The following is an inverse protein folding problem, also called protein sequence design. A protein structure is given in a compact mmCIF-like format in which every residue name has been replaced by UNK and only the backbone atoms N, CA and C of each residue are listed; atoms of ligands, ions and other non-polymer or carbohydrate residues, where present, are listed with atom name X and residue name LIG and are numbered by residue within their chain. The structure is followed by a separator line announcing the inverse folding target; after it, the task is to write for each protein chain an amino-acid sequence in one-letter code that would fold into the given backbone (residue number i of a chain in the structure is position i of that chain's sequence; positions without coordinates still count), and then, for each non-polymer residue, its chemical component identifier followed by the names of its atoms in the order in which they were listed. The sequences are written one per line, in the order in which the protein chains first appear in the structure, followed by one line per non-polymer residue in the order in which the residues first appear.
data_IF_232793319309
#
_entry.id   IF_232793319309
#
_cell.length_a   1.000
_cell.length_b   1.000
_cell.length_c   1.000
_cell.angle_alpha   90.00
_cell.angle_beta   90.00
_cell.angle_gamma   90.00
#
_symmetry.space_group_name_H-M   'P 1'
#
loop_
_entity.id
_entity.type
_entity.pdbx_description
1 polymer ?
#
# COMPACT_ATOMS: atom_id res chain seq x y z
N UNK A 1 -22.56 14.14 1.56
CA UNK A 1 -22.10 12.78 2.12
C UNK A 1 -23.21 12.05 2.46
N UNK A 2 -23.85 12.15 3.98
CA UNK A 2 -24.86 11.35 4.20
C UNK A 2 -26.14 11.74 3.66
N UNK A 3 -27.04 12.81 3.36
CA UNK A 3 -27.84 12.68 2.15
C UNK A 3 -27.95 12.07 0.97
N UNK A 4 -26.75 11.86 0.21
CA UNK A 4 -26.26 11.42 -0.46
C UNK A 4 -26.74 9.77 -0.54
N UNK A 5 -25.54 9.74 0.63
CA UNK A 5 -25.68 7.47 0.62
C UNK A 5 -27.21 7.40 1.08
N UNK A 6 -28.08 8.14 1.83
CA UNK A 6 -29.26 8.01 2.33
C UNK A 6 -30.50 7.67 1.13
N UNK A 7 -30.06 9.06 0.10
CA UNK A 7 -30.43 8.71 -1.17
C UNK A 7 -30.51 7.65 -1.82
N UNK A 8 -29.16 7.27 -2.11
CA UNK A 8 -28.90 5.60 -3.20
C UNK A 8 -29.22 4.59 -2.07
N UNK A 9 -29.22 4.44 -0.83
CA UNK A 9 -29.28 3.24 -0.39
C UNK A 9 -31.15 3.34 -0.34
N UNK A 10 -32.18 4.11 -0.20
CA UNK A 10 -33.38 4.26 -0.67
C UNK A 10 -33.44 3.80 -2.21
N UNK A 11 -33.36 4.42 -3.06
CA UNK A 11 -33.47 4.19 -4.41
C UNK A 11 -32.78 3.06 -4.68
N UNK A 12 -31.70 2.49 -4.06
CA UNK A 12 -31.07 1.12 -4.56
C UNK A 12 -30.21 1.61 -5.56
N UNK A 13 -29.18 2.62 -5.95
CA UNK A 13 -28.67 3.53 -6.86
C UNK A 13 -27.36 2.98 -6.07
N UNK A 14 -26.51 2.51 -7.39
CA UNK A 14 -24.72 1.84 -7.09
C UNK A 14 -23.95 3.21 -7.26
N UNK A 15 -22.96 3.59 -6.70
CA UNK A 15 -22.31 4.63 -6.47
C UNK A 15 -21.08 4.22 -5.96
N UNK A 16 -19.94 5.03 -6.61
CA UNK A 16 -18.47 4.91 -5.89
C UNK A 16 -18.20 6.19 -4.98
N UNK A 17 -17.27 6.30 -4.10
CA UNK A 17 -16.75 6.58 -3.34
C UNK A 17 -15.15 6.76 -3.87
N UNK A 18 -14.62 7.95 -4.48
CA UNK A 18 -13.36 8.64 -4.62
C UNK A 18 -12.92 9.88 -3.52
N UNK A 19 -11.71 9.31 -2.79
CA UNK A 19 -10.25 10.21 -2.54
C UNK A 19 -9.76 10.99 -3.34
N UNK A 20 -8.55 9.94 -2.91
CA UNK A 20 -7.37 10.38 -4.19
C UNK A 20 -7.41 9.73 -5.38
N UNK A 21 -8.11 8.56 -5.82
CA UNK A 21 -8.26 7.64 -7.05
C UNK A 21 -7.38 7.22 -7.38
N UNK A 22 -6.71 6.43 -6.32
CA UNK A 22 -5.11 5.50 -7.06
C UNK A 22 -5.21 3.98 -7.01
N UNK A 23 -6.12 3.38 -6.36
CA UNK A 23 -6.56 1.93 -6.16
C UNK A 23 -6.27 1.55 -7.75
N UNK A 24 -5.55 0.80 -8.47
CA UNK A 24 -5.23 0.18 -9.40
C UNK A 24 -6.31 -0.47 -10.13
N UNK A 25 -7.49 -0.52 -9.84
CA UNK A 25 -8.55 -1.24 -9.88
C UNK A 25 -9.68 -0.88 -10.66
N UNK A 26 -10.24 -1.29 -11.56
CA UNK A 26 -11.15 -1.00 -12.31
C UNK A 26 -12.79 -1.38 -11.49
N UNK A 27 -13.23 0.19 -11.51
CA UNK A 27 -14.48 0.38 -10.12
C UNK A 27 -14.16 0.98 -9.37
N UNK A 28 -12.84 0.81 -8.52
CA UNK A 28 -12.77 0.55 -7.36
C UNK A 28 -12.78 2.35 -6.52
N UNK A 29 -12.48 3.80 -7.50
CA UNK A 29 -12.87 4.87 -7.26
C UNK A 29 -13.61 5.25 -8.23
N UNK A 30 -14.14 4.55 -9.26
CA UNK A 30 -15.09 5.33 -10.16
C UNK A 30 -16.57 3.88 -10.37
N UNK A 31 -17.35 4.39 -11.21
CA UNK A 31 -18.26 3.83 -11.52
C UNK A 31 -19.13 3.63 -12.87
N UNK A 32 -18.21 4.24 -13.80
CA UNK A 32 -18.78 4.49 -15.37
C UNK A 32 -20.03 5.40 -15.34
N UNK A 33 -20.92 4.80 -16.74
CA UNK A 33 -21.81 5.56 -16.37
C UNK A 33 -22.95 5.46 -15.19
N UNK A 34 -22.91 3.69 -15.23
CA UNK A 34 -24.22 3.10 -14.20
C UNK A 34 -24.41 3.57 -13.27
N UNK A 35 -23.70 4.67 -12.30
CA UNK A 35 -23.69 4.72 -10.76
C UNK A 35 -23.38 6.18 -10.73
N UNK A 36 -23.67 6.87 -9.48
CA UNK A 36 -22.97 7.85 -9.50
C UNK A 36 -21.71 8.06 -8.40
N UNK A 37 -20.62 8.66 -8.51
CA UNK A 37 -19.29 9.08 -7.94
C UNK A 37 -19.65 10.69 -7.33
N UNK A 38 -19.71 9.58 -5.89
CA UNK A 38 -19.04 10.61 -4.67
C UNK A 38 -17.85 11.18 -4.38
N UNK A 39 -17.11 12.35 -5.56
CA UNK A 39 -15.82 12.59 -5.10
C UNK A 39 -15.78 13.69 -3.61
N UNK A 40 -14.81 13.29 -3.20
CA UNK A 40 -14.64 13.71 -1.67
C UNK A 40 -13.35 14.84 -1.69
N UNK A 41 -13.12 15.72 -3.05
CA UNK A 41 -12.75 16.47 -3.15
C UNK A 41 -12.30 17.63 -2.62
N UNK A 42 -14.07 18.21 -1.83
CA UNK A 42 -14.00 19.41 -0.84
C UNK A 42 -13.35 18.81 0.24
N UNK A 43 -13.60 17.99 0.76
CA UNK A 43 -12.88 17.27 2.10
C UNK A 43 -11.73 17.87 2.62
N UNK A 44 -11.29 18.93 2.34
CA UNK A 44 -10.17 19.67 2.74
C UNK A 44 -9.68 20.08 4.08
N UNK A 45 -10.34 19.34 4.72
CA UNK A 45 -9.71 19.79 6.44
C UNK A 45 -8.18 19.36 6.89
N UNK A 46 -7.14 20.18 6.85
CA UNK A 46 -5.91 20.05 7.29
C UNK A 46 -5.92 21.02 9.13
N UNK A 47 -5.98 20.54 9.87
CA UNK A 47 -5.63 21.39 11.67
C UNK A 47 -5.26 20.64 12.47
N UNK A 48 -3.72 20.84 13.38
CA UNK A 48 -3.85 20.25 14.34
C UNK A 48 -4.74 20.39 15.23
N UNK A 49 -4.58 19.46 16.20
CA UNK A 49 -5.32 19.52 17.55
C UNK A 49 -4.84 20.75 18.31
N UNK A 50 -5.16 20.80 19.60
CA UNK A 50 -4.35 22.22 20.21
C UNK A 50 -2.99 22.01 20.80
N UNK A 51 -2.72 20.95 21.14
CA UNK A 51 -1.10 20.36 21.21
C UNK A 51 -0.32 19.51 20.20
N UNK A 52 -0.89 19.95 19.22
CA UNK A 52 -0.34 19.21 18.02
C UNK A 52 -0.18 17.88 18.66
N UNK A 53 -0.96 16.78 18.88
CA UNK A 53 -0.28 15.63 18.99
C UNK A 53 -0.84 14.57 18.03
N UNK A 54 -1.94 15.38 17.44
CA UNK A 54 -2.74 15.11 15.93
C UNK A 54 -3.10 15.81 14.98
N UNK A 55 -3.09 15.29 13.89
CA UNK A 55 -3.66 16.29 12.57
C UNK A 55 -4.68 15.48 12.27
N UNK A 56 -5.61 16.33 12.58
CA UNK A 56 -7.27 16.52 11.43
C UNK A 56 -7.30 16.36 9.56
N UNK A 57 -7.56 15.34 9.19
CA UNK A 57 -7.18 14.74 7.97
C UNK A 57 -8.86 14.45 7.49
N UNK A 58 -8.72 15.34 5.95
CA UNK A 58 -10.31 15.19 5.56
C UNK A 58 -10.08 14.51 3.86
N UNK A 59 -11.38 13.62 3.96
CA UNK A 59 -11.58 12.53 2.88
C UNK A 59 -10.77 13.04 1.81
N UNK A 60 -10.60 14.38 1.17
CA UNK A 60 -10.34 14.65 -0.07
C UNK A 60 -8.51 14.84 -0.44
N UNK A 61 -8.03 15.02 1.34
CA UNK A 61 -6.81 15.26 0.81
C UNK A 61 -5.51 14.09 0.37
N UNK A 62 -4.68 14.53 -0.60
CA UNK A 62 -4.13 13.64 -0.56
C UNK A 62 -1.93 13.51 -0.07
N UNK A 63 -1.74 12.59 0.30
CA UNK A 63 -0.42 12.91 0.82
C UNK A 63 0.84 14.20 0.56
N UNK A 64 1.13 14.41 -0.94
CA UNK A 64 1.57 15.85 -1.20
C UNK A 64 0.88 17.08 -0.39
N UNK A 65 -0.62 17.49 -0.77
CA UNK A 65 -0.59 18.65 0.20
C UNK A 65 -0.52 18.31 1.52
N UNK A 66 -0.86 17.15 2.06
CA UNK A 66 -0.72 16.99 3.47
C UNK A 66 0.96 17.40 4.02
N UNK A 67 2.21 16.79 2.96
CA UNK A 67 3.60 16.36 3.70
C UNK A 67 3.61 18.16 3.18
N UNK A 68 2.88 19.09 2.05
CA UNK A 68 3.33 20.36 2.22
C UNK A 68 2.96 21.19 3.43
N UNK A 69 1.52 20.96 4.08
CA UNK A 69 1.07 21.59 5.39
C UNK A 69 2.06 21.17 6.75
N UNK A 70 2.65 20.40 6.52
CA UNK A 70 3.64 19.62 7.72
C UNK A 70 4.93 20.36 7.40
N UNK A 71 5.40 20.98 6.45
CA UNK A 71 6.76 21.63 5.91
C UNK A 71 7.03 22.82 7.07
N UNK A 72 7.88 22.41 7.53
CA UNK A 72 8.26 23.80 8.58
C UNK A 72 7.46 23.74 10.30
N UNK A 73 6.54 22.72 10.03
CA UNK A 73 6.15 22.38 11.61
C UNK A 73 6.53 21.90 12.68
N UNK A 74 8.15 21.55 12.76
CA UNK A 74 8.46 20.34 13.61
C UNK A 74 8.25 19.12 13.91
N UNK A 75 6.81 18.46 13.00
CA UNK A 75 6.22 17.19 12.78
C UNK A 75 6.05 16.55 11.87
N UNK A 76 6.07 15.40 11.78
CA UNK A 76 5.26 14.09 10.28
C UNK A 76 4.61 13.94 11.07
N UNK A 77 4.14 12.57 10.03
CA UNK A 77 3.23 11.46 10.09
C UNK A 77 3.78 10.13 9.77
N UNK A 78 3.59 9.39 10.08
CA UNK A 78 3.52 8.22 9.49
C UNK A 78 2.59 8.09 7.94
N UNK A 79 3.26 8.05 6.77
CA UNK A 79 2.36 7.92 5.61
C UNK A 79 3.25 7.41 4.83
N UNK A 80 2.05 7.76 3.02
CA UNK A 80 2.83 6.66 2.56
C UNK A 80 4.55 7.03 1.68
N UNK A 81 5.39 6.15 1.23
CA UNK A 81 6.49 6.47 0.40
C UNK A 81 6.57 7.66 -0.58
N UNK A 82 5.78 7.35 -1.43
CA UNK A 82 5.60 8.14 -2.60
C UNK A 82 3.91 8.19 -3.51
N UNK A 83 4.39 9.12 -3.78
CA UNK A 83 2.66 9.25 -5.18
C UNK A 83 1.93 10.16 -5.06
N UNK A 84 0.51 10.53 -6.00
CA UNK A 84 -0.64 11.11 -5.57
C UNK A 84 -1.75 10.81 -4.91
N UNK A 85 -1.58 9.86 -3.58
CA UNK A 85 -2.43 9.13 -3.39
C UNK A 85 -2.90 9.59 -1.86
N UNK A 86 -4.45 9.20 -1.36
CA UNK A 86 -5.94 9.93 -1.10
C UNK A 86 -5.20 9.24 0.53
N UNK A 87 -5.25 9.79 1.77
CA UNK A 87 -4.37 10.03 2.69
C UNK A 87 -5.73 8.50 3.22
N UNK A 88 -7.10 9.00 3.28
CA UNK A 88 -8.14 7.71 4.13
C UNK A 88 -7.70 6.65 3.11
N UNK A 89 -7.73 6.92 1.85
CA UNK A 89 -7.75 5.72 1.05
C UNK A 89 -6.87 4.27 1.61
N UNK A 90 -5.26 5.08 1.67
CA UNK A 90 -4.18 4.90 2.33
C UNK A 90 -4.40 3.81 3.48
N UNK A 91 -5.10 4.46 4.54
CA UNK A 91 -4.85 3.98 5.53
C UNK A 91 -6.19 2.70 5.84
N UNK A 92 -6.78 2.83 5.19
CA UNK A 92 -8.22 1.80 4.99
C UNK A 92 -7.97 0.66 4.63
N UNK A 93 -6.63 0.57 3.53
CA UNK A 93 -6.04 -0.35 3.18
C UNK A 93 -4.51 -0.96 3.88
N UNK A 94 -4.56 -0.30 5.15
CA UNK A 94 -3.41 -0.81 6.01
C UNK A 94 -2.26 0.44 6.16
N UNK A 95 -1.88 0.77 5.03
CA UNK A 95 -0.92 2.12 5.42
C UNK A 95 0.35 1.96 5.87
N UNK A 96 1.11 1.27 5.23
CA UNK A 96 2.64 1.13 5.59
C UNK A 96 3.70 1.67 4.80
N UNK A 97 4.40 2.14 5.72
CA UNK A 97 4.96 3.98 5.47
C UNK A 97 6.50 3.46 5.78
N UNK A 98 7.81 4.26 5.58
CA UNK A 98 8.63 4.45 6.00
C UNK A 98 8.69 4.35 7.79
N UNK A 99 7.96 4.85 8.54
CA UNK A 99 8.30 5.10 9.64
C UNK A 99 7.52 3.73 10.43
N UNK A 100 6.74 3.02 9.62
CA UNK A 100 6.34 1.97 10.17
C UNK A 100 7.17 1.19 10.97
N UNK A 101 8.27 0.75 10.18
CA UNK A 101 9.50 0.17 11.16
C UNK A 101 9.86 0.81 12.30
N UNK A 102 10.33 2.05 12.78
CA UNK A 102 10.75 2.91 13.82
C UNK A 102 9.55 2.30 14.65
N UNK A 103 8.02 2.25 14.43
CA UNK A 103 7.04 2.29 15.13
C UNK A 103 6.23 1.04 15.22
N UNK A 104 7.36 -0.15 14.93
CA UNK A 104 6.83 -1.48 14.80
C UNK A 104 5.55 -1.83 14.60
N UNK A 105 5.25 -1.49 13.34
CA UNK A 105 3.99 -0.85 12.87
C UNK A 105 3.53 -1.12 12.39
N UNK A 106 3.49 -2.42 10.89
CA UNK A 106 2.79 -3.16 9.82
C UNK A 106 1.38 -2.26 9.73
N UNK A 107 0.46 -1.87 10.81
CA UNK A 107 -0.64 -1.24 10.97
C UNK A 107 -0.66 0.18 11.59
N UNK A 108 -0.42 1.06 10.88
CA UNK A 108 -0.41 2.52 11.43
C UNK A 108 -1.49 2.87 12.82
N UNK A 109 -0.87 2.75 13.79
CA UNK A 109 -1.52 3.19 15.01
C UNK A 109 -1.66 4.55 14.89
N UNK A 110 -0.84 5.12 14.05
CA UNK A 110 -0.63 6.34 13.36
C UNK A 110 -2.08 7.18 13.19
N UNK A 111 -3.41 5.97 12.72
CA UNK A 111 -4.36 6.48 12.59
C UNK A 111 -5.28 6.46 14.90
N UNK A 112 -4.81 7.97 14.81
CA UNK A 112 -4.99 8.00 16.31
C UNK A 112 -5.98 8.31 17.06
N UNK A 113 -7.11 8.72 16.78
CA UNK A 113 -7.61 8.77 17.83
C UNK A 113 -9.32 8.72 17.27
N UNK A 114 -9.52 9.39 16.60
CA UNK A 114 -11.05 9.73 16.04
C UNK A 114 -10.97 9.38 14.14
N UNK A 115 -11.95 8.33 13.47
CA UNK A 115 -12.50 8.53 12.64
C UNK A 115 -14.24 8.76 12.17
N UNK A 116 -13.96 10.05 11.30
CA UNK A 116 -15.77 10.58 11.49
C UNK A 116 -16.49 9.47 9.94
N UNK A 117 -17.46 9.07 10.27
CA UNK A 117 -17.93 7.84 9.39
C UNK A 117 -19.55 8.08 9.17
N UNK A 118 -19.73 8.14 8.21
CA UNK A 118 -21.07 7.36 7.33
C UNK A 118 -21.58 6.29 7.08
N UNK A 119 -22.96 5.97 7.74
CA UNK A 119 -22.98 4.87 7.57
C UNK A 119 -24.29 4.29 6.55
N UNK A 120 -24.47 3.54 5.88
CA UNK A 120 -25.22 2.71 4.93
C UNK A 120 -26.66 3.85 5.04
N UNK A 121 -27.17 3.71 6.66
CA UNK A 121 -28.37 4.53 6.77
C UNK A 121 -28.16 5.92 6.64
N UNK A 122 -27.03 6.48 6.54
CA UNK A 122 -26.80 8.00 6.78
C UNK A 122 -26.62 8.54 7.65
N UNK A 123 -25.99 7.57 8.96
CA UNK A 123 -25.79 8.27 10.55
C UNK A 123 -24.26 8.27 10.31
N UNK A 124 -24.17 9.50 11.33
CA UNK A 124 -22.38 9.51 11.77
C UNK A 124 -22.35 9.04 12.60
N UNK A 125 -21.14 8.36 12.78
CA UNK A 125 -20.80 7.80 13.67
C UNK A 125 -18.97 7.78 14.22
N UNK A 126 -18.39 7.52 15.23
CA UNK A 126 -17.22 7.97 15.13
C UNK A 126 -16.52 6.64 15.66
N UNK A 127 -15.52 6.18 15.17
CA UNK A 127 -14.90 5.13 14.94
C UNK A 127 -13.27 5.34 15.98
N UNK A 128 -13.20 4.78 17.01
CA UNK A 128 -11.78 4.81 17.78
C UNK A 128 -11.53 3.94 18.91
N UNK A 129 -10.36 4.29 19.78
CA UNK A 129 -10.07 3.28 20.62
C UNK A 129 -10.59 2.97 21.48
N UNK A 130 -11.56 4.24 21.69
CA UNK A 130 -12.97 3.90 23.20
C UNK A 130 -14.16 3.83 22.66
N UNK A 131 -14.73 4.40 21.12
CA UNK A 131 -15.92 4.35 20.72
C UNK A 131 -16.19 3.62 19.74
N UNK A 132 -17.04 2.88 18.98
CA UNK A 132 -17.01 1.96 18.20
C UNK A 132 -15.89 0.93 17.84
N UNK A 133 -14.99 0.43 18.79
CA UNK A 133 -13.80 -0.17 18.95
C UNK A 133 -13.72 -0.72 17.72
N UNK A 134 -14.74 -2.05 17.55
CA UNK A 134 -15.02 -2.76 16.03
C UNK A 134 -14.63 -2.33 15.38
N UNK A 135 -15.42 -1.06 14.70
CA UNK A 135 -15.50 -0.34 13.49
C UNK A 135 -13.98 0.57 12.98
N UNK A 136 -13.45 0.33 14.57
CA UNK A 136 -12.15 1.30 14.14
C UNK A 136 -11.07 0.01 14.18
N UNK A 137 -11.13 -1.15 14.50
CA UNK A 137 -10.23 -2.33 14.70
C UNK A 137 -10.69 -2.65 12.69
N UNK A 138 -11.64 -2.82 11.95
CA UNK A 138 -12.29 -2.94 10.72
C UNK A 138 -11.21 -2.42 9.82
N UNK A 139 -11.47 -1.00 9.90
CA UNK A 139 -11.52 -0.44 9.13
C UNK A 139 -9.51 -0.18 9.02
N UNK A 140 -8.79 -0.39 10.05
CA UNK A 140 -7.41 -0.61 9.64
C UNK A 140 -6.76 -1.53 8.42
N UNK A 141 -7.74 -2.11 7.43
CA UNK A 141 -7.05 -2.91 6.35
C UNK A 141 -8.44 -3.31 5.68
N UNK A 142 -9.53 -3.35 5.82
CA UNK A 142 -11.03 -3.23 5.70
C UNK A 142 -11.51 -2.74 4.29
N UNK A 143 -11.06 -1.46 4.30
CA UNK A 143 -11.48 -1.02 2.99
C UNK A 143 -12.73 -0.08 3.41
N UNK A 144 -12.86 0.11 2.24
CA UNK A 144 -14.27 0.75 2.66
C UNK A 144 -15.82 0.08 2.83
N UNK A 145 -15.46 -1.25 3.44
CA UNK A 145 -16.40 -2.31 3.50
C UNK A 145 -17.42 -2.16 4.42
N UNK A 146 -17.80 -0.94 5.14
CA UNK A 146 -18.14 -0.82 6.50
C UNK A 146 -18.66 0.55 6.64
N UNK A 147 -18.17 1.63 6.39
CA UNK A 147 -18.83 2.81 5.97
C UNK A 147 -17.98 4.19 5.41
N UNK A 148 -18.51 4.94 4.74
CA UNK A 148 -17.84 6.33 4.14
C UNK A 148 -16.86 6.97 5.00
N UNK A 149 -15.56 6.88 5.52
CA UNK A 149 -14.67 7.43 6.00
C UNK A 149 -14.52 8.97 5.34
N UNK A 150 -15.40 10.35 6.05
CA UNK A 150 -14.58 11.40 5.64
C UNK A 150 -13.72 12.51 6.66
N UNK A 151 -13.11 11.89 7.66
CA UNK A 151 -12.12 12.56 8.15
C UNK A 151 -11.86 11.48 9.25
N UNK A 152 -10.33 11.74 9.28
CA UNK A 152 -8.97 11.18 10.13
C UNK A 152 -8.63 11.95 11.26
N UNK A 153 -7.86 11.26 12.31
CA UNK A 153 -6.42 11.61 13.18
C UNK A 153 -5.79 10.97 13.12
N UNK A 154 -4.53 11.72 12.45
CA UNK A 154 -3.24 10.66 12.55
C UNK A 154 -2.72 11.66 13.51
N UNK A 155 -1.99 10.65 14.23
CA UNK A 155 -0.92 10.95 15.32
C UNK A 155 0.27 11.86 14.23
N UNK A 156 0.91 12.47 15.42
CA UNK A 156 1.92 13.42 14.55
C UNK A 156 3.07 12.97 15.85
N UNK A 157 4.54 12.44 14.41
CA UNK A 157 5.52 12.46 14.76
C UNK A 157 6.78 13.79 14.89
N UNK A 158 7.41 13.83 15.90
CA UNK A 158 8.61 14.74 15.97
C UNK A 158 9.75 14.05 15.24
N UNK A 159 9.94 14.28 14.31
CA UNK A 159 11.37 13.46 13.52
C UNK A 159 12.67 13.66 13.93
N UNK A 160 13.61 13.12 13.86
CA UNK A 160 14.82 13.60 14.21
C UNK A 160 15.52 14.01 13.09
N UNK A 161 16.71 14.03 12.13
CA UNK A 161 16.90 14.09 10.85
C UNK A 161 16.64 13.19 9.87
N UNK A 162 16.15 13.32 8.82
CA UNK A 162 15.07 12.70 7.69
C UNK A 162 16.44 12.39 6.88
N UNK A 163 16.74 11.26 6.96
CA UNK A 163 17.67 11.10 5.43
C UNK A 163 16.89 10.06 4.25
N UNK A 164 17.23 10.58 3.01
CA UNK A 164 16.43 10.18 2.02
C UNK A 164 17.29 9.61 1.11
N UNK A 165 16.45 8.58 -0.12
CA UNK A 165 17.21 8.30 -1.22
C UNK A 165 16.71 7.70 -2.56
N UNK A 166 16.93 7.51 -2.98
CA UNK A 166 16.54 6.69 -4.56
C UNK A 166 17.41 6.46 -5.33
N UNK A 167 18.13 5.24 -4.97
CA UNK A 167 18.91 4.85 -5.65
C UNK A 167 19.36 4.25 -6.60
N UNK A 168 19.95 3.96 -7.59
CA UNK A 168 20.34 3.26 -8.34
C UNK A 168 21.52 2.52 -8.40
N UNK A 169 21.87 1.42 -8.58
CA UNK A 169 23.10 0.39 -8.00
C UNK A 169 23.48 -0.44 -9.83
N UNK A 170 22.89 -0.45 -10.84
CA UNK A 170 22.71 -0.61 -12.21
C UNK A 170 22.12 -2.10 -12.63
N UNK A 171 22.68 -2.32 -13.33
CA UNK A 171 22.33 -3.08 -14.25
C UNK A 171 23.11 -5.08 -13.93
N UNK A 172 22.71 -6.01 -14.63
CA UNK A 172 23.03 -7.31 -14.72
C UNK A 172 23.21 -8.03 -13.85
N UNK A 173 23.94 -9.43 -13.76
CA UNK A 173 24.26 -10.51 -12.68
C UNK A 173 25.17 -10.54 -11.70
N UNK A 174 26.02 -9.09 -11.92
CA UNK A 174 27.09 -8.56 -10.56
C UNK A 174 26.47 -7.63 -9.85
N UNK A 175 25.60 -7.43 -10.13
CA UNK A 175 24.24 -6.05 -9.60
C UNK A 175 23.35 -7.23 -9.04
N UNK A 176 22.75 -8.03 -9.89
CA UNK A 176 21.25 -8.51 -9.32
C UNK A 176 21.73 -9.55 -7.79
N UNK A 177 22.57 -10.15 -8.09
CA UNK A 177 22.72 -11.03 -7.08
C UNK A 177 23.50 -10.63 -5.35
N UNK A 178 24.33 -9.36 -5.02
CA UNK A 178 24.26 -8.67 -4.23
C UNK A 178 23.10 -7.99 -3.68
N UNK A 179 21.80 -7.60 -4.75
CA UNK A 179 20.91 -6.71 -4.66
C UNK A 179 19.86 -7.79 -3.83
N UNK A 180 19.55 -8.84 -4.39
CA UNK A 180 18.66 -9.79 -3.82
C UNK A 180 19.07 -10.09 -2.31
N UNK A 181 20.74 -10.51 -1.75
CA UNK A 181 20.97 -10.80 -1.03
C UNK A 181 21.07 -9.95 0.17
N UNK A 182 20.78 -8.67 -0.31
CA UNK A 182 20.69 -7.29 0.47
C UNK A 182 19.33 -6.95 0.81
N UNK A 183 18.40 -7.41 0.11
CA UNK A 183 16.86 -7.36 0.38
C UNK A 183 16.69 -8.09 1.26
N UNK A 184 17.29 -9.66 1.18
CA UNK A 184 16.58 -10.62 2.10
C UNK A 184 17.29 -10.49 3.28
N UNK A 185 18.45 -9.94 3.32
CA UNK A 185 19.35 -9.17 4.66
C UNK A 185 19.04 -8.10 5.25
N UNK A 186 17.82 -7.30 4.69
CA UNK A 186 17.30 -6.20 5.43
C UNK A 186 15.91 -6.77 6.12
N UNK A 187 15.79 -7.78 5.63
CA UNK A 187 14.21 -8.42 5.91
C UNK A 187 14.91 -8.81 7.40
N UNK A 188 15.96 -10.04 7.18
CA UNK A 188 15.99 -10.43 8.50
C UNK A 188 16.13 -9.57 9.69
N UNK A 189 17.59 -9.34 9.13
CA UNK A 189 18.46 -8.16 10.18
C UNK A 189 18.08 -6.44 10.30
N UNK A 190 17.38 -5.96 9.84
CA UNK A 190 16.19 -4.59 9.54
C UNK A 190 16.41 -4.31 10.78
N UNK A 191 15.45 -5.01 11.17
CA UNK A 191 14.70 -5.29 12.35
C UNK A 191 15.83 -4.51 13.59
N UNK A 192 17.25 -4.65 13.79
CA UNK A 192 17.94 -4.26 14.79
C UNK A 192 18.34 -2.53 14.66
N UNK A 193 18.10 -2.13 12.99
CA UNK A 193 17.73 -0.62 13.95
C UNK A 193 16.49 -0.33 12.92
N UNK A 194 15.22 -0.05 13.51
CA UNK A 194 14.01 -0.26 13.34
C UNK A 194 14.07 2.03 12.81
N UNK A 195 14.45 2.37 12.77
CA UNK A 195 14.95 4.07 12.33
C UNK A 195 14.88 4.08 11.05
N UNK A 196 15.48 3.11 10.52
CA UNK A 196 15.67 2.82 8.78
C UNK A 196 14.29 1.94 8.29
N UNK A 197 14.61 2.30 7.10
CA UNK A 197 13.59 1.24 5.69
C UNK A 197 13.73 1.82 4.51
N UNK A 198 13.78 0.42 3.93
CA UNK A 198 13.93 0.44 2.20
C UNK A 198 12.75 -0.32 1.52
N UNK A 199 12.52 -0.35 0.44
CA UNK A 199 11.93 -0.43 -0.22
C UNK A 199 12.78 -0.59 -1.77
N UNK A 200 13.00 -1.82 -1.98
CA UNK A 200 13.58 -2.30 -3.77
C UNK A 200 12.56 -2.10 -4.50
N UNK A 201 13.57 -1.75 -6.09
CA UNK A 201 12.98 -1.58 -7.01
C UNK A 201 13.53 -2.07 -7.93
N UNK A 202 13.21 -3.44 -9.13
CA UNK A 202 14.22 -3.95 -9.86
C UNK A 202 12.64 -3.14 -10.88
N UNK A 203 13.56 -2.52 -12.07
CA UNK A 203 12.78 -1.38 -13.18
C UNK A 203 13.09 -2.13 -14.54
N UNK A 204 12.35 -1.81 -15.52
CA UNK A 204 12.32 -2.35 -16.74
C UNK A 204 11.23 -1.38 -18.06
N UNK A 205 12.07 -0.89 -18.49
CA UNK A 205 11.15 -0.36 -19.53
C UNK A 205 12.32 -0.66 -20.76
N UNK A 206 11.90 -1.09 -21.87
CA UNK A 206 12.57 -1.84 -22.91
C UNK A 206 12.67 -0.63 -24.07
N UNK A 207 11.85 0.47 -24.15
CA UNK A 207 12.49 1.45 -24.97
C UNK A 207 13.63 2.25 -24.75
N UNK A 208 13.99 2.12 -23.02
CA UNK A 208 15.31 2.92 -22.94
C UNK A 208 16.53 2.15 -22.28
N UNK A 209 16.05 0.80 -21.92
CA UNK A 209 17.29 -0.36 -21.81
C UNK A 209 16.71 -1.62 -21.73
N UNK A 210 17.35 -2.32 -22.48
CA UNK A 210 17.20 -3.98 -22.37
C UNK A 210 17.32 -4.49 -21.47
N UNK A 211 18.24 -4.46 -20.20
CA UNK A 211 18.09 -4.75 -19.13
C UNK A 211 17.40 -4.04 -17.88
N UNK A 212 16.88 -5.47 -16.99
CA UNK A 212 16.52 -4.49 -15.52
C UNK A 212 17.70 -3.91 -14.79
N UNK A 213 17.13 -2.77 -14.61
CA UNK A 213 17.67 -2.33 -13.48
C UNK A 213 17.27 -1.97 -12.40
N UNK A 214 18.10 -1.89 -10.75
CA UNK A 214 18.04 -2.13 -9.82
C UNK A 214 18.29 -0.96 -8.88
N UNK A 215 17.11 -0.42 -8.32
CA UNK A 215 17.11 0.47 -7.42
C UNK A 215 16.44 0.47 -5.74
N UNK A 216 16.63 1.53 -5.23
CA UNK A 216 15.89 1.57 -3.27
C UNK A 216 15.59 2.79 -3.16
N UNK A 217 14.16 2.62 -2.58
CA UNK A 217 14.34 3.93 -1.50
C UNK A 217 14.94 3.66 -0.47
N UNK A 218 15.91 4.23 0.44
CA UNK A 218 15.83 5.06 1.47
C UNK A 218 15.55 5.48 2.34
N UNK A 219 15.46 5.26 3.11
CA UNK A 219 15.03 5.94 4.67
C UNK A 219 15.98 5.92 5.73
N UNK A 220 16.18 6.73 6.94
CA UNK A 220 16.66 6.74 7.91
C UNK A 220 16.44 7.59 8.32
N UNK A 221 15.76 8.05 9.95
CA UNK A 221 15.11 8.88 10.81
C UNK A 221 16.15 8.88 11.84
N UNK A 222 17.70 9.49 12.05
CA UNK A 222 18.32 9.68 12.71
C UNK A 222 19.60 10.55 12.53
N UNK A 223 20.44 10.62 13.29
CA UNK A 223 21.69 11.71 13.58
C UNK A 223 22.86 11.33 12.93
N UNK A 224 22.60 10.07 11.89
CA UNK A 224 23.46 9.24 11.07
C UNK A 224 23.81 9.99 9.62
N UNK A 225 24.98 10.74 9.06
CA UNK A 225 24.71 11.49 8.04
C UNK A 225 25.33 10.55 6.70
N UNK A 226 25.69 9.37 7.03
CA UNK A 226 26.17 8.39 6.14
C UNK A 226 25.83 7.40 5.79
N UNK A 227 25.03 6.78 4.36
CA UNK A 227 24.68 5.12 4.71
C UNK A 227 24.97 4.49 5.42
N UNK A 228 26.29 4.24 5.52
CA UNK A 228 26.95 3.03 6.43
C UNK A 228 26.67 3.06 7.78
N UNK A 229 26.68 4.32 8.35
CA UNK A 229 26.74 4.69 9.48
C UNK A 229 24.52 4.24 9.75
N UNK A 230 24.00 4.50 9.25
CA UNK A 230 22.48 4.55 8.66
C UNK A 230 21.90 3.36 8.47
N UNK A 231 22.76 2.47 8.24
CA UNK A 231 22.36 0.99 8.12
C UNK A 231 23.56 0.33 8.06
N UNK A 232 24.32 0.34 9.52
CA UNK A 232 25.45 -0.78 9.58
C UNK A 232 25.60 -2.53 10.02
N UNK A 233 24.06 -2.38 9.71
CA UNK A 233 24.06 -4.12 9.76
C UNK A 233 23.64 -4.51 8.28
N UNK A 234 23.52 -3.36 7.54
CA UNK A 234 23.08 -3.82 5.85
C UNK A 234 23.76 -4.23 4.75
N UNK A 235 24.44 -5.18 5.05
CA UNK A 235 25.49 -5.61 3.88
C UNK A 235 25.09 -5.27 2.31
N UNK A 236 23.46 -5.00 1.62
CA UNK A 236 23.07 -4.33 0.34
C UNK A 236 23.71 -3.41 -0.19
N UNK A 237 24.24 -2.60 0.75
CA UNK A 237 24.84 -0.75 0.97
C UNK A 237 26.08 -1.01 0.35
N UNK A 238 27.01 -2.63 0.04
CA UNK A 238 28.22 -2.38 -0.47
C UNK A 238 28.20 -2.08 -1.93
N UNK A 239 26.80 -2.40 -2.54
CA UNK A 239 26.64 -1.81 -4.51
C UNK A 239 27.34 -0.22 -4.05
N UNK A 240 28.11 0.00 -5.16
CA UNK A 240 28.44 1.51 -5.65
C UNK A 240 26.89 2.10 -6.24
N UNK A 241 26.57 3.32 -5.51
CA UNK A 241 25.52 4.26 -6.51
C UNK A 241 26.03 5.02 -7.74
N UNK A 242 25.43 4.09 -8.94
CA UNK A 242 25.44 4.70 -10.17
C UNK A 242 24.50 5.80 -10.04
N UNK A 243 23.25 6.00 -9.37
CA UNK A 243 22.59 7.77 -9.88
C UNK A 243 21.87 7.71 -8.57
N UNK A 244 21.69 8.50 -8.01
CA UNK A 244 21.23 9.00 -7.27
C UNK A 244 21.81 9.69 -5.76
N UNK A 245 21.18 10.06 -4.79
CA UNK A 245 21.86 10.44 -3.38
C UNK A 245 21.47 10.17 -2.16
N UNK A 246 21.81 9.90 -0.78
CA UNK A 246 21.47 9.86 0.52
C UNK A 246 21.39 10.98 1.17
N UNK A 247 20.66 11.80 1.32
CA UNK A 247 21.14 13.51 1.94
C UNK A 247 19.93 13.70 2.63
N UNK A 248 19.95 14.27 3.99
CA UNK A 248 18.91 15.31 5.19
C UNK A 248 18.11 15.94 3.96
N UNK A 249 16.64 15.72 3.87
CA UNK A 249 15.70 16.65 3.57
C UNK A 249 14.24 16.52 4.30
N UNK A 250 13.43 17.14 4.23
CA UNK A 250 11.89 17.20 4.39
C UNK A 250 10.98 15.80 3.91
N UNK A 251 9.88 15.01 3.92
CA UNK A 251 9.38 14.45 3.50
C UNK A 251 8.52 15.69 2.43
N UNK A 252 8.12 16.77 2.47
CA UNK A 252 7.82 17.60 1.63
C UNK A 252 8.69 17.95 -0.03
N UNK A 253 10.19 17.53 0.45
CA UNK A 253 11.35 17.86 -0.66
C UNK A 253 11.18 16.53 -1.26
N UNK A 254 11.21 15.61 -0.07
CA UNK A 254 10.75 14.15 -1.12
C UNK A 254 10.11 13.80 -1.37
N UNK A 255 8.72 14.44 -1.72
CA UNK A 255 7.73 13.98 -2.96
C UNK A 255 7.65 15.09 -3.87
N UNK A 256 8.39 16.06 -3.94
CA UNK A 256 9.02 17.02 -5.20
C UNK A 256 9.60 16.85 -6.09
N UNK A 257 10.84 15.39 -5.63
CA UNK A 257 10.90 14.58 -6.53
C UNK A 257 10.53 13.78 -7.31
N UNK A 258 9.21 13.29 -6.92
CA UNK A 258 8.62 12.88 -7.60
C UNK A 258 7.12 13.61 -7.68
N UNK A 259 7.22 14.12 -8.83
CA UNK A 259 5.77 15.18 -8.92
C UNK A 259 4.74 14.50 -9.46
N UNK A 260 3.63 14.90 -8.54
CA UNK A 260 2.28 14.40 -9.05
C UNK A 260 2.30 14.83 -10.51
N UNK A 261 1.59 13.61 -11.69
CA UNK A 261 1.02 13.44 -12.83
C UNK A 261 2.22 12.59 -13.67
N UNK A 262 3.05 12.48 -13.20
CA UNK A 262 4.39 12.21 -14.44
C UNK A 262 3.80 10.83 -15.09
N UNK A 263 3.20 9.64 -14.51
CA UNK A 263 2.54 8.60 -14.58
C UNK A 263 0.64 8.49 -15.34
N UNK A 264 0.23 9.83 -14.89
CA UNK A 264 -1.61 10.32 -15.49
C UNK A 264 -1.64 9.86 -16.67
N UNK A 265 -2.83 9.38 -16.94
CA UNK A 265 -3.57 8.60 -18.61
C UNK A 265 -2.83 7.44 -18.50
N UNK A 266 -1.82 6.83 -17.65
CA UNK A 266 -1.17 5.96 -18.45
C UNK A 266 -1.88 4.37 -17.71
N UNK A 267 -1.93 3.49 -18.55
CA UNK A 267 -3.08 2.16 -17.81
C UNK A 267 -1.87 1.46 -16.60
N UNK A 268 -2.46 1.12 -15.77
CA UNK A 268 -1.58 0.58 -14.59
C UNK A 268 -2.23 -0.79 -14.31
N UNK A 269 -1.65 -1.53 -14.13
CA UNK A 269 -1.78 -3.10 -13.02
C UNK A 269 -0.94 -3.21 -12.18
N UNK A 270 -1.67 -3.76 -10.67
CA UNK A 270 -0.87 -4.11 -9.61
C UNK A 270 -1.45 -5.41 -9.13
N UNK A 271 -0.35 -6.21 -9.39
CA UNK A 271 -0.44 -7.65 -8.84
C UNK A 271 0.81 -8.19 -7.40
N UNK A 272 -0.08 -8.53 -6.12
CA UNK A 272 0.34 -8.82 -4.89
C UNK A 272 1.09 -10.20 -5.22
N UNK A 273 2.66 -10.43 -4.59
CA UNK A 273 3.43 -11.54 -4.28
C UNK A 273 3.94 -11.59 -2.68
N UNK A 274 3.81 -12.48 -1.95
CA UNK A 274 4.09 -12.69 -0.95
C UNK A 274 4.77 -13.70 -0.48
N UNK A 275 6.38 -14.11 -1.03
CA UNK A 275 6.79 -15.17 -0.28
C UNK A 275 8.30 -14.89 1.04
N UNK A 276 8.70 -16.00 1.57
CA UNK A 276 9.89 -15.85 2.40
C UNK A 276 10.71 -15.20 2.61
N UNK A 277 11.77 -14.35 3.09
CA UNK A 277 12.85 -14.16 2.89
C UNK A 277 14.04 -15.26 2.63
N UNK A 278 14.00 -15.33 1.23
CA UNK A 278 15.61 -16.33 0.88
C UNK A 278 15.71 -15.59 -0.36
N UNK A 279 17.03 -15.82 -0.58
CA UNK A 279 17.71 -15.54 -1.90
C UNK A 279 17.42 -16.07 -3.00
N UNK A 280 16.76 -17.71 -2.91
CA UNK A 280 15.92 -18.65 -3.89
C UNK A 280 14.89 -17.60 -4.47
N UNK A 281 14.11 -17.65 -3.45
CA UNK A 281 13.06 -17.29 -3.78
C UNK A 281 12.37 -16.05 -4.41
N UNK A 282 13.28 -15.15 -3.85
CA UNK A 282 13.61 -13.54 -4.26
C UNK A 282 13.80 -13.82 -5.93
N UNK A 283 15.16 -14.43 -6.24
CA UNK A 283 15.89 -14.87 -7.61
C UNK A 283 14.56 -15.49 -8.45
N UNK A 284 14.07 -16.52 -8.13
CA UNK A 284 12.78 -17.04 -8.74
C UNK A 284 11.87 -16.35 -9.14
N UNK A 285 11.38 -15.43 -7.89
CA UNK A 285 10.64 -14.23 -8.51
C UNK A 285 10.76 -13.48 -9.45
N UNK A 286 11.91 -12.33 -8.73
CA UNK A 286 12.50 -11.69 -10.38
C UNK A 286 13.04 -12.29 -11.63
N UNK A 287 13.46 -13.07 -11.47
CA UNK A 287 13.59 -14.27 -12.95
C UNK A 287 12.70 -14.68 -13.47
N UNK A 288 11.66 -15.44 -13.43
CA UNK A 288 10.22 -15.64 -13.85
C UNK A 288 9.86 -14.50 -14.54
N UNK A 289 9.35 -13.31 -13.48
CA UNK A 289 8.35 -12.39 -13.78
C UNK A 289 9.18 -11.62 -15.16
N UNK A 290 10.51 -11.40 -15.27
CA UNK A 290 10.92 -10.59 -16.01
C UNK A 290 11.25 -11.81 -17.42
N UNK A 291 11.52 -12.85 -17.26
CA UNK A 291 11.50 -13.89 -18.45
C UNK A 291 10.33 -13.62 -19.19
N UNK A 292 8.92 -13.72 -18.09
CA UNK A 292 7.49 -13.64 -18.96
C UNK A 292 7.14 -12.21 -19.52
N UNK A 293 7.25 -11.11 -18.80
CA UNK A 293 7.10 -9.97 -19.16
C UNK A 293 7.88 -9.71 -20.03
N UNK A 294 8.86 -9.86 -20.95
CA UNK A 294 9.45 -9.87 -21.74
C UNK A 294 8.68 -9.87 -23.15
N UNK A 295 7.77 -10.71 -22.95
CA UNK A 295 7.04 -10.95 -24.24
C UNK A 295 6.29 -9.16 -24.31
N UNK A 296 6.14 -8.29 -23.23
CA UNK A 296 5.38 -6.89 -23.23
C UNK A 296 6.98 -5.84 -24.14
N UNK A 297 7.63 -6.33 -24.85
CA UNK A 297 8.90 -5.58 -25.06
C UNK A 297 8.58 -4.53 -25.51
N UNK A 298 7.56 -4.94 -26.61
CA UNK A 298 6.76 -4.41 -28.45
C UNK A 298 5.49 -3.67 -28.03
N UNK A 299 5.37 -3.30 -26.16
CA UNK A 299 3.87 -2.73 -26.29
C UNK A 299 4.38 -1.03 -26.01
N UNK A 300 3.62 -0.45 -26.57
CA UNK A 300 4.05 1.03 -27.02
C UNK A 300 3.85 1.57 -25.15
N UNK A 301 4.71 2.44 -25.23
CA UNK A 301 5.42 3.11 -23.52
C UNK A 301 5.21 2.23 -22.42
N UNK A 302 5.49 1.33 -22.83
CA UNK A 302 5.53 -0.12 -21.92
C UNK A 302 6.11 0.23 -20.78
N UNK A 303 6.48 -0.22 -19.20
CA UNK A 303 6.97 -0.03 -18.20
C UNK A 303 6.78 -0.56 -17.13
N UNK A 304 7.58 -1.64 -16.98
CA UNK A 304 7.42 -2.16 -15.49
C UNK A 304 8.06 -2.29 -14.29
N UNK A 305 7.80 -1.79 -13.26
CA UNK A 305 8.90 -2.15 -11.96
C UNK A 305 8.34 -3.58 -11.09
N UNK A 306 8.87 -4.35 -10.15
CA UNK A 306 8.99 -5.11 -8.94
C UNK A 306 9.32 -4.26 -7.66
N UNK A 307 8.13 -4.16 -7.02
CA UNK A 307 8.45 -3.26 -6.47
C UNK A 307 8.79 -4.59 -5.12
N UNK A 308 9.52 -4.28 -3.59
CA UNK A 308 10.00 -5.22 -2.99
C UNK A 308 9.90 -4.29 -1.49
N UNK A 309 8.47 -4.78 -0.83
CA UNK A 309 8.88 -4.24 1.08
C UNK A 309 9.92 -5.67 1.26
N UNK A 310 10.67 -5.06 1.83
CA UNK A 310 11.23 -6.00 2.72
C UNK A 310 10.60 -5.90 4.50
N UNK A 311 9.91 -7.14 5.06
CA UNK A 311 9.04 -6.85 6.45
C UNK A 311 10.13 -7.96 6.96
N UNK A 312 10.27 -6.95 8.56
CA UNK A 312 11.25 -7.59 9.21
C UNK A 312 10.08 -8.27 10.61
N UNK A 313 11.07 -9.17 11.42
CA UNK A 313 9.85 -9.69 12.66
C UNK A 313 9.22 -8.60 13.45
N UNK A 314 9.89 -7.79 13.64
CA UNK A 314 9.26 -6.44 14.57
C UNK A 314 8.27 -6.24 14.14
N UNK A 315 8.15 -5.34 13.02
CA UNK A 315 7.17 -4.91 12.28
C UNK A 315 5.84 -5.50 12.77
N UNK A 316 5.80 -6.96 12.32
CA UNK A 316 4.99 -7.91 12.69
C UNK A 316 4.84 -8.14 14.10
N UNK A 317 5.49 -8.69 14.81
CA UNK A 317 5.12 -8.80 16.28
C UNK A 317 4.22 -7.77 17.03
N UNK A 318 4.94 -6.69 16.88
CA UNK A 318 4.47 -5.61 17.94
C UNK A 318 2.67 -5.47 17.11
N UNK A 319 2.32 -5.56 16.08
CA UNK A 319 1.24 -5.33 15.37
C UNK A 319 0.41 -6.02 15.99
N UNK A 320 0.41 -7.22 16.35
CA UNK A 320 -0.33 -8.43 17.11
C UNK A 320 -0.74 -8.09 18.47
N UNK A 321 -0.16 -7.81 19.46
CA UNK A 321 -0.23 -7.30 20.53
C UNK A 321 -0.71 -6.06 20.91
N UNK A 322 -1.45 -5.23 19.91
CA UNK A 322 -2.18 -3.80 20.79
C UNK A 322 -3.52 -4.02 20.10
N UNK A 323 -4.44 -4.52 20.46
CA UNK A 323 -5.70 -4.62 20.23
C UNK A 323 -6.26 -5.36 18.84
N UNK A 324 -5.34 -6.34 18.57
CA UNK A 324 -5.60 -7.29 17.42
C UNK A 324 -5.16 -6.42 15.97
N UNK A 325 -5.00 -6.99 14.81
CA UNK A 325 -4.66 -6.81 13.63
C UNK A 325 -5.75 -7.33 12.55
N UNK A 326 -6.16 -6.64 11.71
CA UNK A 326 -7.50 -7.13 10.95
C UNK A 326 -6.50 -7.25 9.66
N UNK A 327 -5.62 -7.48 9.01
CA UNK A 327 -4.37 -7.79 8.48
C UNK A 327 -4.62 -9.10 8.60
N UNK A 328 -4.35 -10.21 9.93
CA UNK A 328 -3.84 -11.37 9.96
C UNK A 328 -2.30 -11.31 10.36
N UNK A 329 -1.78 -10.81 10.55
CA UNK A 329 -0.15 -10.65 10.39
C UNK A 329 0.38 -11.39 12.14
N UNK A 330 0.94 -12.16 11.50
CA UNK A 330 1.44 -12.85 13.07
C UNK A 330 3.25 -13.23 13.20
N UNK A 331 3.81 -13.70 13.73
CA UNK A 331 5.08 -14.12 13.93
C UNK A 331 6.10 -14.90 12.58
N UNK A 332 4.29 -15.82 11.77
CA UNK A 332 4.90 -16.47 10.83
C UNK A 332 4.34 -15.87 9.60
N UNK A 333 4.13 -14.65 9.49
CA UNK A 333 3.99 -13.75 8.54
C UNK A 333 5.29 -12.83 7.92
N UNK A 334 6.73 -13.02 8.79
CA UNK A 334 7.53 -12.22 8.80
C UNK A 334 8.78 -13.18 9.38
N UNK A 335 10.34 -13.09 8.74
CA UNK A 335 10.68 -11.96 7.79
C UNK A 335 10.48 -12.51 6.28
N UNK A 336 9.85 -11.38 5.79
CA UNK A 336 8.92 -11.75 4.34
C UNK A 336 9.42 -10.90 2.95
N UNK A 337 9.37 -10.88 1.93
CA UNK A 337 9.36 -10.19 0.97
C UNK A 337 7.75 -9.76 0.47
N UNK A 338 7.34 -8.45 0.64
CA UNK A 338 6.49 -7.98 0.08
C UNK A 338 6.27 -7.36 -1.10
N UNK A 339 6.02 -8.45 -2.50
CA UNK A 339 6.18 -7.98 -3.55
C UNK A 339 4.77 -7.02 -4.51
N UNK A 340 5.27 -6.17 -5.06
CA UNK A 340 4.04 -5.90 -6.17
C UNK A 340 4.52 -5.56 -7.30
N UNK A 341 4.13 -6.47 -8.61
CA UNK A 341 4.29 -6.31 -10.14
C UNK A 341 3.27 -5.32 -10.70
N UNK A 342 3.88 -4.16 -10.99
CA UNK A 342 3.48 -3.12 -11.65
C UNK A 342 3.65 -2.79 -13.13
N UNK A 343 3.56 -3.23 -14.05
CA UNK A 343 3.07 -2.95 -15.66
C UNK A 343 2.15 -1.64 -15.53
N UNK A 344 2.84 -0.89 -16.47
CA UNK A 344 2.26 0.34 -17.06
C UNK A 344 2.73 0.35 -18.23
N UNK A 345 1.23 0.99 -19.42
CA UNK A 345 1.16 1.01 -20.78
C UNK A 345 0.29 2.28 -21.31
N UNK A 346 0.14 2.40 -22.31
CA UNK A 346 -0.63 4.26 -22.69
C UNK A 346 -1.86 3.46 -23.64
N UNK A 347 -2.10 2.36 -24.48
CA UNK A 347 -3.38 2.12 -25.54
C UNK A 347 -4.12 0.97 -24.67
N UNK A 348 -5.59 1.72 -24.93
CA UNK A 348 -6.29 0.57 -24.30
C UNK A 348 -6.79 -1.09 -25.20
N UNK A 349 -6.00 -0.93 -26.66
CA UNK A 349 -6.20 -1.88 -27.04
C UNK A 349 -5.04 -2.71 -26.57
N UNK A 350 -4.10 -2.69 -26.09
CA UNK A 350 -3.19 -3.72 -25.33
C UNK A 350 -3.30 -4.22 -23.87
N UNK A 351 -4.49 -3.62 -23.48
CA UNK A 351 -5.10 -4.16 -22.12
C UNK A 351 -5.25 -5.78 -22.30
N UNK A 352 -5.88 -6.41 -22.85
CA UNK A 352 -5.89 -8.07 -22.93
C UNK A 352 -4.42 -8.70 -22.87
N UNK A 353 -3.91 -8.21 -23.70
CA UNK A 353 -2.13 -8.75 -23.84
C UNK A 353 -1.54 -8.76 -22.70
N UNK A 354 -1.85 -7.29 -21.98
CA UNK A 354 -0.77 -7.17 -20.72
C UNK A 354 -1.26 -8.08 -19.85
N UNK A 355 -2.36 -7.74 -19.59
CA UNK A 355 -3.28 -8.47 -18.13
C UNK A 355 -3.03 -10.31 -18.07
N UNK A 356 -3.29 -10.65 -19.59
CA UNK A 356 -2.90 -12.08 -19.96
C UNK A 356 -1.57 -12.35 -19.67
N UNK A 357 -0.09 -11.54 -20.27
CA UNK A 357 0.90 -11.41 -19.79
C UNK A 357 1.44 -11.74 -18.73
N UNK A 358 0.44 -10.34 -18.03
CA UNK A 358 0.76 -10.68 -16.22
C UNK A 358 0.49 -11.14 -15.28
N UNK A 359 -0.82 -11.80 -15.71
CA UNK A 359 -1.65 -12.88 -14.74
C UNK A 359 -0.40 -14.37 -15.12
N UNK A 360 -0.06 -14.86 -16.38
CA UNK A 360 0.71 -15.75 -16.78
C UNK A 360 1.93 -15.61 -15.71
N UNK A 361 2.36 -14.25 -15.87
CA UNK A 361 3.86 -14.29 -14.94
C UNK A 361 3.69 -14.52 -12.90
N UNK A 362 2.35 -14.09 -12.76
CA UNK A 362 2.52 -14.39 -11.66
C UNK A 362 1.89 -16.29 -11.29
N UNK A 363 1.50 -16.42 -12.11
CA UNK A 363 0.94 -18.57 -11.81
C UNK A 363 2.59 -19.43 -12.47
N UNK A 364 3.41 -18.18 -13.62
CA UNK A 364 4.83 -19.11 -13.26
C UNK A 364 5.33 -18.57 -12.17
N UNK A 365 5.22 -18.05 -11.16
CA UNK A 365 6.30 -17.50 -10.18
C UNK A 365 5.88 -18.63 -9.06
N UNK A 366 4.17 -18.89 -8.85
CA UNK A 366 3.70 -19.20 -8.11
C UNK A 366 4.63 -21.34 -8.15
N UNK A 367 4.12 -20.90 -9.79
CA UNK A 367 5.27 -22.38 -9.95
C UNK A 367 6.43 -23.30 -9.87
N UNK A 368 7.30 -22.39 -10.42
CA UNK A 368 8.65 -22.35 -10.22
C UNK A 368 9.08 -22.02 -8.77
N UNK A 369 8.40 -21.41 -7.50
CA UNK A 369 8.34 -21.17 -6.48
C UNK A 369 7.86 -23.04 -5.90
N UNK A 370 6.66 -23.46 -6.16
CA UNK A 370 6.32 -24.80 -5.80
C UNK A 370 7.37 -25.92 -6.25
N UNK A 371 7.93 -25.81 -7.27
CA UNK A 371 9.11 -26.14 -7.84
C UNK A 371 10.49 -26.48 -6.98
N UNK A 372 10.56 -25.43 -6.42
CA UNK A 372 11.81 -25.43 -5.85
C UNK A 372 11.55 -25.84 -3.80
N UNK A 373 10.19 -26.18 -3.60
CA UNK A 373 9.86 -26.60 -2.65
C UNK A 373 9.52 -25.25 -1.60
N UNK A 374 9.76 -24.36 -2.04
CA UNK A 374 9.07 -22.98 -1.34
C UNK A 374 7.86 -22.64 -1.71
N UNK A 375 6.59 -22.31 -0.43
CA UNK A 375 5.75 -21.94 -0.44
C UNK A 375 5.51 -20.66 -0.58
N UNK A 376 4.37 -19.79 -1.17
CA UNK A 376 4.61 -18.14 -0.87
C UNK A 376 3.60 -18.35 0.39
N UNK A 377 3.51 -17.24 0.96
CA UNK A 377 2.69 -16.58 2.24
C UNK A 377 1.14 -16.25 2.17
N UNK A 378 0.51 -16.57 2.74
CA UNK A 378 -1.02 -16.56 2.74
C UNK A 378 -1.25 -15.03 2.02
N UNK A 379 -0.68 -13.60 3.10
CA UNK A 379 -0.91 -12.93 3.07
C UNK A 379 -1.14 -11.87 1.83
N UNK A 380 -2.10 -11.03 1.58
CA UNK A 380 -2.42 -10.13 0.61
C UNK A 380 -3.05 -8.40 0.92
N UNK A 381 -1.76 -8.00 0.70
CA UNK A 381 -2.23 -6.37 0.57
C UNK A 381 -3.02 -5.73 -0.03
N UNK A 382 -4.01 -5.36 0.87
CA UNK A 382 -5.28 -4.54 0.22
C UNK A 382 -5.25 -3.81 -0.55
N UNK A 383 -4.57 -2.88 -0.53
CA UNK A 383 -3.84 -1.53 -1.56
C UNK A 383 -3.51 -2.26 -2.77
N UNK A 384 -2.85 -2.93 -2.85
CA UNK A 384 -2.13 -3.54 -3.88
C UNK A 384 -2.46 -4.88 -4.73
N UNK A 385 -3.39 -5.50 -3.81
CA UNK A 385 -4.11 -6.83 -4.53
C UNK A 385 -4.49 -6.46 -5.56
N UNK A 386 -4.54 -7.87 -6.75
CA UNK A 386 -5.49 -7.48 -8.43
C UNK A 386 -6.54 -7.72 -7.85
N UNK A 387 -7.45 -7.35 -8.87
CA UNK A 387 -9.10 -8.08 -8.84
C UNK A 387 -8.98 -9.39 -9.12
N UNK A 388 -9.25 -10.00 -8.02
CA UNK A 388 -9.44 -11.66 -7.79
C UNK A 388 -8.82 -12.10 -6.52
N UNK A 389 -7.56 -11.47 -6.01
CA UNK A 389 -6.88 -11.80 -4.93
C UNK A 389 -7.55 -12.36 -4.14
N UNK A 390 -6.99 -13.39 -3.26
CA UNK A 390 -8.65 -13.96 -2.17
C UNK A 390 -7.94 -13.03 -1.13
N UNK A 391 -7.74 -11.60 -0.79
CA UNK A 391 -7.19 -10.30 0.31
C UNK A 391 -7.62 -11.41 1.51
N UNK A 392 -9.04 -11.36 1.47
CA UNK A 392 -9.74 -11.28 2.90
C UNK A 392 -9.65 -12.66 3.38
N UNK A 393 -9.57 -13.70 2.71
CA UNK A 393 -8.57 -15.11 2.91
C UNK A 393 -7.53 -15.17 3.12
N UNK A 394 -6.88 -14.14 2.93
CA UNK A 394 -5.30 -14.20 3.50
C UNK A 394 -5.05 -13.62 5.01
N UNK A 395 -5.87 -12.75 4.83
CA UNK A 395 -6.06 -12.42 6.28
C UNK A 395 -6.29 -13.40 8.00
N UNK A 396 -6.59 -14.61 7.46
CA UNK A 396 -7.00 -15.78 7.91
C UNK A 396 -8.84 -15.31 8.39
N UNK A 397 -9.06 -17.29 8.65
CA UNK A 397 -9.88 -17.20 8.55
C UNK A 397 -11.42 -16.33 9.87
N UNK A 398 -10.88 -16.56 10.75
CA UNK A 398 -10.89 -15.52 12.43
C UNK A 398 -11.24 -14.26 11.71
N UNK A 399 -10.19 -13.23 11.22
CA UNK A 399 -10.29 -12.19 10.73
C UNK A 399 -11.71 -11.86 9.75
N UNK A 400 -11.58 -12.51 9.18
CA UNK A 400 -12.27 -12.47 7.76
C UNK A 400 -13.68 -12.65 8.44
N UNK A 401 -14.15 -13.47 8.91
CA UNK A 401 -15.55 -13.52 9.78
C UNK A 401 -15.46 -12.48 10.52
N UNK A 402 -14.43 -11.87 11.61
CA UNK A 402 -15.06 -10.95 12.41
C UNK A 402 -15.27 -9.78 11.47
N UNK A 403 -14.37 -9.42 10.13
CA UNK A 403 -14.73 -8.23 9.51
C UNK A 403 -16.46 -8.85 8.95
N UNK A 404 -16.70 -9.80 8.74
CA UNK A 404 -18.31 -9.43 8.02
C UNK A 404 -19.21 -9.25 9.11
N UNK A 405 -19.01 -9.86 10.60
CA UNK A 405 -19.79 -9.79 11.42
C UNK A 405 -19.82 -8.06 11.62
N UNK A 406 -18.13 -7.58 11.80
CA UNK A 406 -18.39 -5.98 12.03
C UNK A 406 -19.19 -5.46 10.28
N UNK A 407 -19.12 -6.15 9.22
CA UNK A 407 -19.99 -5.09 8.28
C UNK A 407 -21.67 -5.20 8.21
N UNK A 408 -22.32 -6.79 8.99
CA UNK A 408 -23.35 -6.46 9.15
C UNK A 408 -23.87 -5.50 10.25
N UNK A 409 -22.92 -5.27 11.31
CA UNK A 409 -23.45 -4.46 12.59
C UNK A 409 -23.69 -3.40 12.11
N UNK A 410 -22.64 -2.36 10.99
CA UNK A 410 -22.65 -1.23 10.74
C UNK A 410 -23.11 -0.78 9.18
N UNK A 411 -23.64 -1.94 8.65
CA UNK A 411 -23.91 -1.87 7.18
C UNK A 411 -24.98 -3.28 7.04
N UNK A 412 -26.38 -3.61 8.19
CA UNK A 412 -27.15 -4.47 7.72
C UNK A 412 -27.96 -4.62 6.47
N UNK A 413 -27.97 -3.36 5.95
CA UNK A 413 -28.20 -3.56 4.18
C UNK A 413 -27.18 -3.92 3.67
N UNK A 414 -26.39 -3.68 3.83
CA UNK A 414 -24.86 -4.37 2.83
C UNK A 414 -24.82 -3.23 2.04
N UNK A 415 -25.09 -1.87 2.08
CA UNK A 415 -25.10 -0.62 1.39
C UNK A 415 -23.55 -0.94 0.71
N UNK A 416 -22.77 -0.64 1.48
CA UNK A 416 -21.20 -0.75 1.27
C UNK A 416 -20.34 -2.22 0.07
N UNK A 417 -21.31 -3.64 0.20
CA UNK A 417 -20.83 -4.36 -0.57
C UNK A 417 -21.65 -4.61 -1.99
N UNK A 418 -23.16 -4.13 -2.14
CA UNK A 418 -23.94 -4.38 -3.37
C UNK A 418 -24.06 -2.52 -4.06
N UNK A 419 -23.91 -2.04 -3.24
CA UNK A 419 -24.33 -0.50 -3.68
C UNK A 419 -23.08 0.45 -4.25
N UNK A 420 -21.42 0.26 -3.35
CA UNK A 420 -20.92 0.34 -3.61
C UNK A 420 -20.09 -0.44 -4.36
N UNK A 421 -19.51 -1.12 -5.31
CA UNK A 421 -19.24 -2.61 -5.58
C UNK A 421 -17.86 -2.95 -5.88
N UNK A 422 -17.20 -1.25 -6.07
CA UNK A 422 -15.83 -1.34 -6.45
C UNK A 422 -15.33 -1.70 -4.98
N UNK A 423 -13.88 -2.23 -5.34
CA UNK A 423 -12.98 -2.50 -4.28
C UNK A 423 -12.74 -3.71 -4.42
N UNK A 424 -12.26 -4.33 -2.66
CA UNK A 424 -12.04 -5.84 -2.55
C UNK A 424 -13.26 -5.95 -1.83
N UNK A 425 -14.32 -7.09 -1.59
CA UNK A 425 -15.43 -6.80 -1.08
C UNK A 425 -15.31 -8.40 0.16
N UNK A 426 -16.14 -8.03 1.01
CA UNK A 426 -16.33 -9.26 2.06
C UNK A 426 -16.67 -10.83 1.71
N UNK A 427 -17.79 -10.19 0.64
CA UNK A 427 -18.61 -11.60 0.17
C UNK A 427 -18.81 -11.38 -1.62
N UNK A 428 -17.80 -11.14 -1.95
CA UNK A 428 -18.22 -11.78 -3.41
C UNK A 428 -18.12 -12.73 -3.95
N UNK A 429 -19.48 -13.57 -4.83
CA UNK A 429 -19.94 -14.19 -5.63
C UNK A 429 -21.26 -14.51 -5.08
N UNK A 430 -21.51 -14.29 -3.29
CA UNK A 430 -22.79 -14.04 -3.18
C UNK A 430 -23.96 -13.44 -3.70
N UNK A 431 -24.62 -13.41 -4.43
CA UNK A 431 -25.87 -12.53 -4.94
C UNK A 431 -26.32 -11.93 -4.11
N UNK A 432 -26.49 -10.90 -3.85
CA UNK A 432 -27.26 -9.83 -3.12
C UNK A 432 -28.72 -10.70 -2.55
N UNK A 433 -28.72 -10.77 -1.23
CA UNK A 433 -30.46 -10.75 -0.67
C UNK A 433 -31.19 -9.76 -0.98
N UNK A 434 -31.74 -9.57 -2.24
CA UNK A 434 -32.65 -9.01 -2.87
C UNK A 434 -33.59 -8.73 -1.74
N UNK A 435 -33.52 -8.19 -0.03
CA UNK A 435 -34.87 -8.12 0.13
C UNK A 435 -35.97 -7.02 -0.46
#
# INVERSE_FOLDING_TARGET
MSDAIKLFTKNQVQFAIRGGGYMALDGASNIGSEGILIANTNFTTLAFTEDKSALKVGAGIKWPALYNYLDGTGVTVNGIRIGDVGVIGYLLGGGIGFFSYELHDALPKNWSNNSQCVLGTGEFVTASPTENTDLFWALRGGGNNFCAVTEVELKTIVPRQLYMGNIGYGVGPDVQKPYIEGMVDFAINGGADPASAIEGQTRWAPSRNSNVTYFSFLFHNGNETSKDAAFPNLKALALPFVSGNFTEKSQKTWFDEFPSGSDLGNRKRFIWVNIPATAEAYSIAIDTYYKEIAELASVGSFFTALSTMPITSNIVEDSAANGGNPLGLNADSAPSLWLVLSPSWKAATDDATVDSVHARATAAITTNLNAAGIKELPFYYLSDAAKGQPVFAGYGQENWDKLKEISLKYDPEQVFQYLLPGGHKLWRGTAAKRV
#
